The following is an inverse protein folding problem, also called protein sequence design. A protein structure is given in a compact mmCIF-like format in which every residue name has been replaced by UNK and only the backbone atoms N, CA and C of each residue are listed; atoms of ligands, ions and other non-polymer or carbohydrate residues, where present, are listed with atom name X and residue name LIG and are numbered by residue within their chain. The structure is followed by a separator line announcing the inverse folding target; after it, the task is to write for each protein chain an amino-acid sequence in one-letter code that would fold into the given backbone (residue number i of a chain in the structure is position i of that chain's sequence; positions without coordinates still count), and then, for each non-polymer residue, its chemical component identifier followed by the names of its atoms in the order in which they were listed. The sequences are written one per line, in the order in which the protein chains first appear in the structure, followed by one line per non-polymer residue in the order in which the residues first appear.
data_IF_128414926564
#
_entry.id   IF_128414926564
#
_cell.length_a   1.000
_cell.length_b   1.000
_cell.length_c   1.000
_cell.angle_alpha   90.00
_cell.angle_beta   90.00
_cell.angle_gamma   90.00
#
_symmetry.space_group_name_H-M   'P 1'
#
loop_
_entity.id
_entity.type
_entity.pdbx_description
1 polymer ?
#
# COMPACT_ATOMS: atom_id res chain seq x y z
N UNK A 1 -15.80 -4.33 -1.64
CA UNK A 1 -15.58 -3.11 -1.83
C UNK A 1 -16.14 -2.17 -3.04
N UNK A 2 -16.29 -0.79 -2.63
CA UNK A 2 -17.46 0.00 -3.91
C UNK A 2 -16.58 -0.11 -5.09
N UNK A 3 -17.20 -0.67 -6.24
CA UNK A 3 -16.51 -0.40 -7.49
C UNK A 3 -15.77 1.08 -7.45
N UNK A 4 -14.89 1.05 -8.57
CA UNK A 4 -14.44 2.58 -8.49
C UNK A 4 -15.13 2.53 -10.29
N UNK A 5 -15.56 4.24 -10.38
CA UNK A 5 -16.35 4.57 -11.94
C UNK A 5 -14.68 4.95 -13.03
N UNK A 6 -14.76 4.77 -14.05
CA UNK A 6 -14.14 5.02 -14.93
C UNK A 6 -13.26 6.92 -14.58
N UNK A 7 -14.47 7.55 -14.52
CA UNK A 7 -14.18 9.21 -14.03
C UNK A 7 -13.14 9.16 -13.09
N UNK A 8 -13.46 8.10 -12.36
CA UNK A 8 -12.45 7.90 -10.71
C UNK A 8 -11.31 7.29 -10.99
N UNK A 9 -10.83 6.58 -12.23
CA UNK A 9 -9.92 5.75 -12.37
C UNK A 9 -9.19 7.19 -13.56
N UNK A 10 -9.88 7.72 -14.51
CA UNK A 10 -9.29 8.63 -15.02
C UNK A 10 -8.83 9.89 -14.30
N UNK A 11 -9.31 10.58 -13.89
CA UNK A 11 -9.12 11.58 -12.59
C UNK A 11 -7.93 11.16 -11.65
N UNK A 12 -7.62 10.07 -11.69
CA UNK A 12 -6.38 9.63 -10.83
C UNK A 12 -5.12 9.97 -11.03
N UNK A 13 -4.91 10.24 -12.64
CA UNK A 13 -3.56 10.77 -13.59
C UNK A 13 -3.33 12.07 -13.51
N UNK A 14 -4.17 13.17 -13.21
CA UNK A 14 -4.08 14.27 -13.31
C UNK A 14 -4.21 15.00 -12.08
N UNK A 15 -3.61 16.46 -11.65
CA UNK A 15 -3.44 16.87 -10.57
C UNK A 15 -5.21 17.69 -10.53
N UNK A 16 -5.94 18.12 -11.22
CA UNK A 16 -6.84 18.36 -11.46
C UNK A 16 -8.03 18.15 -12.45
N UNK A 17 -9.20 17.55 -12.21
CA UNK A 17 -9.53 16.50 -12.96
C UNK A 17 -10.24 17.81 -14.22
N UNK A 18 -10.80 18.55 -13.84
CA UNK A 18 -11.52 19.97 -14.45
C UNK A 18 -10.95 20.22 -15.09
N UNK A 19 -10.09 20.67 -15.15
CA UNK A 19 -8.81 21.35 -15.97
C UNK A 19 -7.87 20.73 -16.88
N UNK A 20 -7.48 19.28 -16.18
CA UNK A 20 -5.96 18.83 -16.86
C UNK A 20 -5.80 17.61 -17.80
N UNK A 21 -7.63 16.86 -17.52
CA UNK A 21 -7.95 15.51 -17.68
C UNK A 21 -8.22 15.78 -19.30
N UNK A 22 -7.62 14.60 -19.82
CA UNK A 22 -7.38 14.90 -21.26
C UNK A 22 -8.49 14.10 -21.53
N UNK A 23 -9.67 13.94 -22.54
CA UNK A 23 -10.87 13.21 -23.22
C UNK A 23 -10.26 11.79 -23.73
N UNK A 24 -8.72 12.01 -23.71
CA UNK A 24 -8.16 10.47 -24.60
C UNK A 24 -8.34 9.37 -23.40
N UNK A 25 -8.40 9.95 -22.10
CA UNK A 25 -8.01 9.13 -20.50
C UNK A 25 -9.46 7.74 -20.56
N UNK A 26 -10.55 8.54 -20.15
CA UNK A 26 -11.55 7.76 -20.23
C UNK A 26 -12.49 7.42 -21.39
N UNK A 27 -11.91 8.16 -22.81
CA UNK A 27 -12.48 7.30 -23.53
C UNK A 27 -11.56 5.73 -23.60
N UNK A 28 -10.33 5.85 -23.80
CA UNK A 28 -9.11 4.93 -23.52
C UNK A 28 -10.15 3.16 -22.70
N UNK A 29 -10.23 4.14 -21.65
CA UNK A 29 -10.40 3.36 -20.21
C UNK A 29 -12.19 2.21 -20.60
N UNK A 30 -13.28 3.35 -21.33
CA UNK A 30 -13.91 2.57 -22.07
C UNK A 30 -13.90 1.73 -23.22
N UNK A 31 -13.03 1.84 -23.95
CA UNK A 31 -12.80 1.21 -25.11
C UNK A 31 -12.61 -0.32 -24.78
N UNK A 32 -11.44 0.13 -23.69
CA UNK A 32 -10.99 -1.35 -23.34
C UNK A 32 -11.59 -2.20 -22.47
N UNK A 33 -12.91 -1.47 -21.74
CA UNK A 33 -14.05 -2.18 -20.64
C UNK A 33 -15.13 -3.05 -22.04
N UNK A 34 -15.13 -2.11 -23.60
CA UNK A 34 -16.07 -2.86 -24.29
C UNK A 34 -15.24 -3.90 -25.30
N UNK A 35 -14.11 -3.77 -25.35
CA UNK A 35 -13.35 -4.52 -26.39
C UNK A 35 -12.43 -5.48 -26.17
N UNK A 36 -11.84 -5.24 -24.91
CA UNK A 36 -11.31 -6.35 -24.51
C UNK A 36 -9.40 -5.96 -24.86
N UNK A 37 -9.33 -4.54 -25.10
CA UNK A 37 -8.24 -4.24 -25.78
C UNK A 37 -7.07 -4.03 -24.87
N UNK A 38 -6.11 -4.39 -25.11
CA UNK A 38 -4.91 -3.22 -24.34
C UNK A 38 -4.56 -2.39 -23.83
N UNK A 39 -5.01 -1.73 -22.61
CA UNK A 39 -4.71 0.00 -22.07
C UNK A 39 -3.45 0.67 -22.68
N UNK A 40 -3.38 1.81 -23.05
CA UNK A 40 -2.02 2.75 -23.61
C UNK A 40 -1.22 2.72 -21.98
N UNK A 41 0.21 2.16 -22.13
CA UNK A 41 1.13 2.17 -21.05
C UNK A 41 0.96 3.65 -20.60
N UNK A 42 0.62 4.76 -21.05
CA UNK A 42 0.80 6.48 -21.17
C UNK A 42 -0.28 6.26 -19.41
N UNK A 43 -1.00 5.39 -19.22
CA UNK A 43 -2.09 5.97 -18.46
C UNK A 43 -1.50 5.90 -16.98
N UNK A 44 -0.70 4.35 -16.59
CA UNK A 44 -0.19 3.75 -15.59
C UNK A 44 1.55 5.21 -15.59
N UNK A 45 1.60 5.61 -16.53
CA UNK A 45 2.84 6.32 -16.50
C UNK A 45 2.61 7.58 -15.57
N UNK A 46 1.62 8.02 -16.30
CA UNK A 46 0.70 9.50 -15.26
C UNK A 46 0.73 9.42 -14.15
N UNK A 47 -0.44 8.29 -13.47
CA UNK A 47 -0.38 7.85 -12.30
C UNK A 47 0.42 7.43 -11.71
N UNK A 48 2.11 6.85 -12.32
CA UNK A 48 3.53 7.07 -11.24
C UNK A 48 3.67 8.34 -11.24
N UNK A 49 3.49 9.09 -12.56
CA UNK A 49 3.79 10.45 -11.89
C UNK A 49 3.31 11.33 -11.11
N UNK A 50 1.93 11.00 -11.08
CA UNK A 50 1.04 11.58 -9.94
C UNK A 50 1.29 11.16 -8.49
N UNK A 51 1.46 9.26 -8.26
CA UNK A 51 1.99 8.71 -7.13
C UNK A 51 3.38 10.03 -6.56
N UNK A 52 4.50 10.21 -7.50
CA UNK A 52 5.59 11.07 -7.23
C UNK A 52 5.33 12.09 -6.62
N UNK A 53 4.81 12.85 -7.13
CA UNK A 53 4.25 14.55 -7.47
C UNK A 53 3.76 14.64 -6.07
N UNK A 54 2.83 13.78 -5.47
CA UNK A 54 2.09 13.42 -4.26
C UNK A 54 2.74 12.61 -3.26
N UNK A 55 3.95 12.11 -3.13
CA UNK A 55 4.61 11.08 -2.05
C UNK A 55 3.41 9.83 -2.12
N UNK A 56 3.08 9.32 -2.57
CA UNK A 56 1.99 8.16 -2.00
C UNK A 56 0.72 7.75 -3.18
N UNK A 57 0.80 6.87 -3.12
CA UNK A 57 -0.47 5.86 -3.71
C UNK A 57 -1.85 5.67 -3.12
N UNK A 58 -2.75 6.05 -4.20
CA UNK A 58 -4.22 6.22 -3.89
C UNK A 58 -5.03 4.88 -4.30
N UNK A 59 -6.09 4.45 -3.91
CA UNK A 59 -6.79 3.46 -4.27
C UNK A 59 -6.92 3.32 -5.49
N UNK A 60 -7.61 4.31 -5.97
CA UNK A 60 -7.94 5.22 -7.69
C UNK A 60 -6.36 4.98 -8.35
N UNK A 61 -5.29 5.00 -8.30
CA UNK A 61 -4.19 5.13 -8.96
C UNK A 61 -3.33 3.58 -8.79
N UNK A 62 -3.34 3.16 -7.91
CA UNK A 62 -3.33 1.46 -7.80
C UNK A 62 -4.11 0.63 -8.42
N UNK A 63 -5.40 0.92 -8.38
CA UNK A 63 -6.34 0.13 -9.26
C UNK A 63 -6.16 0.48 -10.98
N UNK A 64 -5.78 1.35 -11.14
CA UNK A 64 -5.20 1.80 -12.34
C UNK A 64 -3.72 1.46 -13.65
N UNK A 65 -2.93 1.48 -12.31
CA UNK A 65 -1.79 0.87 -11.98
C UNK A 65 -1.86 -0.79 -12.56
N UNK A 66 -2.95 -1.28 -11.59
CA UNK A 66 -2.75 -2.57 -11.78
C UNK A 66 -3.61 -2.90 -13.01
N UNK A 67 -5.03 -2.11 -13.75
CA UNK A 67 -5.42 -2.68 -14.73
C UNK A 67 -4.76 -2.59 -16.14
N UNK A 68 -3.80 -1.20 -15.69
CA UNK A 68 -2.79 -1.36 -17.41
C UNK A 68 -1.98 -2.46 -17.18
N UNK A 69 -1.59 -2.63 -15.91
CA UNK A 69 -0.34 -4.25 -16.58
C UNK A 69 -1.34 -5.29 -16.82
N UNK A 70 -2.40 -5.41 -16.41
CA UNK A 70 -3.05 -7.00 -16.50
C UNK A 70 -3.22 -7.05 -17.89
N UNK A 71 -3.99 -5.90 -18.93
CA UNK A 71 -4.70 -5.72 -20.22
C UNK A 71 -3.68 -5.73 -20.81
N UNK A 72 -2.21 -6.28 -20.81
CA UNK A 72 -1.25 -6.50 -21.48
C UNK A 72 -0.28 -7.54 -21.01
N UNK A 73 -1.12 -8.44 -20.57
CA UNK A 73 0.13 -9.72 -20.32
C UNK A 73 -0.62 -10.78 -21.28
N UNK A 74 -0.17 -11.69 -21.75
CA UNK A 74 -0.27 -12.56 -22.77
C UNK A 74 -1.12 -13.87 -22.37
N UNK A 75 -0.72 -14.11 -21.41
CA UNK A 75 -1.46 -15.04 -20.96
C UNK A 75 -2.93 -14.51 -19.64
N UNK A 76 -3.87 -15.10 -19.65
CA UNK A 76 -5.14 -14.31 -18.77
C UNK A 76 -4.11 -15.01 -17.29
N UNK A 77 -4.03 -13.52 -16.61
CA UNK A 77 -3.35 -13.98 -15.39
C UNK A 77 -4.54 -14.60 -14.81
N UNK A 78 -3.82 -15.45 -13.72
CA UNK A 78 -4.88 -15.77 -12.04
C UNK A 78 -5.85 -15.02 -11.44
N UNK A 79 -6.90 -15.27 -11.44
CA UNK A 79 -8.18 -14.26 -10.80
C UNK A 79 -7.18 -13.64 -9.58
N UNK A 80 -6.90 -14.31 -8.99
CA UNK A 80 -6.15 -14.00 -7.96
C UNK A 80 -4.59 -12.68 -8.30
N UNK A 81 -4.48 -12.44 -9.09
CA UNK A 81 -3.43 -11.80 -9.77
C UNK A 81 -3.29 -10.70 -9.34
N UNK A 82 -2.44 -10.39 -8.43
CA UNK A 82 -2.31 -8.64 -7.78
C UNK A 82 -3.16 -8.10 -7.49
N UNK A 83 -4.23 -9.15 -6.86
CA UNK A 83 -5.49 -8.88 -5.96
C UNK A 83 -5.22 -8.27 -4.86
N UNK A 84 -4.05 -8.73 -4.07
CA UNK A 84 -3.30 -8.58 -2.19
C UNK A 84 -2.08 -8.06 -2.62
N UNK A 85 -1.84 -9.07 -1.46
CA UNK A 85 -0.26 -8.18 -0.84
C UNK A 85 0.43 -10.08 -1.24
N UNK A 86 0.97 -9.91 -2.48
CA UNK A 86 1.73 -11.57 -3.23
C UNK A 86 3.17 -10.77 -2.32
N UNK A 87 3.38 -12.15 -1.43
CA UNK A 87 4.98 -11.81 -0.61
C UNK A 87 6.00 -12.53 -1.46
N UNK A 88 5.72 -13.32 -1.87
CA UNK A 88 6.60 -14.26 -3.07
C UNK A 88 6.34 -13.35 -4.52
N UNK A 89 6.23 -12.42 -5.03
CA UNK A 89 6.22 -11.45 -6.37
C UNK A 89 7.43 -11.83 -6.76
N UNK A 90 7.30 -11.82 -7.89
CA UNK A 90 8.85 -12.18 -8.28
C UNK A 90 9.72 -10.66 -9.10
N UNK A 91 9.00 -9.58 -9.44
CA UNK A 91 9.90 -8.36 -9.28
C UNK A 91 10.42 -8.04 -7.98
N UNK A 92 12.06 -7.43 -8.01
CA UNK A 92 12.67 -6.63 -6.72
C UNK A 92 12.31 -4.87 -6.57
N UNK A 93 11.19 -5.20 -7.66
CA UNK A 93 10.61 -3.59 -7.33
C UNK A 93 9.54 -3.51 -6.70
N UNK A 94 8.64 -4.31 -7.01
CA UNK A 94 7.95 -4.68 -6.09
C UNK A 94 7.68 -4.37 -4.70
N UNK A 95 9.05 -5.64 -4.31
CA UNK A 95 9.59 -5.60 -3.12
C UNK A 95 10.33 -3.93 -2.53
N UNK A 96 10.37 -3.37 -3.02
CA UNK A 96 11.50 -2.13 -2.97
C UNK A 96 9.85 -1.46 -2.53
N UNK A 97 8.68 -1.13 -3.13
CA UNK A 97 7.61 -0.81 -2.81
C UNK A 97 7.21 -1.70 -1.59
N UNK A 98 6.74 -2.10 -1.08
CA UNK A 98 6.79 -3.38 0.09
C UNK A 98 7.95 -2.35 1.14
N UNK A 99 8.94 -2.86 1.42
CA UNK A 99 10.22 -2.19 2.27
C UNK A 99 9.58 -0.63 2.32
N UNK A 100 9.45 0.19 1.83
CA UNK A 100 9.04 1.60 1.98
C UNK A 100 7.80 1.58 3.13
N UNK A 101 6.75 1.06 2.11
CA UNK A 101 6.11 0.94 3.08
C UNK A 101 5.76 -0.10 5.16
N UNK A 102 6.65 -1.14 4.96
CA UNK A 102 6.98 -1.23 5.89
C UNK A 102 7.71 -0.45 6.92
N UNK A 103 8.72 0.49 6.37
CA UNK A 103 9.84 1.11 6.88
C UNK A 103 8.67 2.59 7.45
N UNK A 104 8.00 2.82 6.68
CA UNK A 104 7.03 3.55 7.23
C UNK A 104 6.02 3.29 8.46
N UNK A 105 5.61 1.85 8.26
CA UNK A 105 4.98 1.31 9.32
C UNK A 105 5.64 1.32 10.87
N UNK A 106 6.98 1.38 10.72
CA UNK A 106 7.96 1.21 11.59
C UNK A 106 8.13 2.36 12.48
N UNK A 107 8.49 3.65 11.53
CA UNK A 107 7.94 4.71 11.72
C UNK A 107 6.50 5.38 12.75
N UNK A 108 5.67 4.90 12.45
CA UNK A 108 4.08 5.30 12.60
C UNK A 108 4.19 4.48 14.01
N UNK A 109 4.67 3.34 13.94
CA UNK A 109 4.29 2.60 15.27
C UNK A 109 4.98 3.12 16.51
N UNK A 110 6.11 3.41 16.23
CA UNK A 110 7.00 4.15 17.03
C UNK A 110 7.16 5.44 17.72
N UNK A 111 6.41 6.21 16.31
CA UNK A 111 5.94 7.71 16.68
C UNK A 111 4.16 8.09 16.67
N UNK A 112 3.19 7.31 17.30
CA UNK A 112 1.96 7.77 17.25
C UNK A 112 1.97 9.05 17.09
N UNK A 113 1.15 9.38 16.11
CA UNK A 113 0.96 10.96 15.97
C UNK A 113 1.62 11.80 15.34
N UNK A 114 2.75 11.28 14.49
CA UNK A 114 3.74 11.76 13.64
C UNK A 114 2.94 12.26 12.51
N UNK A 115 3.11 13.42 12.05
CA UNK A 115 2.60 14.18 10.74
C UNK A 115 2.89 14.37 9.39
N UNK A 116 4.45 14.08 8.87
CA UNK A 116 4.77 13.78 8.01
C UNK A 116 5.89 12.47 8.28
N UNK A 117 5.99 11.73 7.95
CA UNK A 117 6.94 10.33 7.17
C UNK A 117 7.98 10.75 6.62
N UNK A 118 8.73 9.69 6.61
CA UNK A 118 9.96 9.45 5.60
C UNK A 118 9.45 9.48 4.51
N UNK A 119 8.16 8.82 3.86
CA UNK A 119 7.58 8.68 2.80
C UNK A 119 7.46 9.99 1.54
N UNK A 120 7.05 11.18 2.52
CA UNK A 120 6.97 12.48 1.97
C UNK A 120 8.06 13.23 1.57
N UNK A 121 9.75 12.59 1.88
CA UNK A 121 10.65 12.83 1.67
C UNK A 121 11.15 12.18 0.27
N UNK A 122 11.34 10.77 0.52
CA UNK A 122 11.63 9.92 -0.21
C UNK A 122 10.72 8.84 -0.70
N UNK A 123 9.46 9.13 -1.18
CA UNK A 123 8.85 8.09 -2.10
C UNK A 123 9.07 8.56 -3.71
N UNK A 124 9.57 9.89 -4.12
CA UNK A 124 10.04 10.30 -5.34
C UNK A 124 11.58 9.34 -5.53
N UNK A 125 12.43 9.65 -4.80
CA UNK A 125 13.35 8.43 -5.12
C UNK A 125 13.53 6.97 -4.55
N UNK A 126 12.90 6.80 -3.88
CA UNK A 126 12.37 5.00 -3.77
C UNK A 126 12.11 4.67 -4.88
N UNK A 127 10.56 5.53 -5.39
CA UNK A 127 10.33 5.22 -6.51
C UNK A 127 11.39 5.05 -7.72
N UNK A 128 12.63 5.42 -8.04
CA UNK A 128 13.32 5.80 -9.01
C UNK A 128 14.94 5.21 -9.13
N UNK A 129 15.77 5.49 -7.82
CA UNK A 129 16.78 5.03 -7.70
C UNK A 129 16.45 4.37 -6.44
N UNK A 130 16.21 2.83 -6.09
CA UNK A 130 16.66 2.08 -4.65
C UNK A 130 17.69 2.13 -4.09
N UNK A 131 18.49 1.67 -4.78
CA UNK A 131 20.16 1.29 -4.24
C UNK A 131 20.81 2.16 -3.65
N UNK A 132 19.86 3.14 -3.89
CA UNK A 132 21.04 4.84 -3.70
C UNK A 132 20.48 4.84 -2.04
N UNK A 133 18.94 4.73 -1.98
CA UNK A 133 18.26 5.50 -0.75
C UNK A 133 18.21 4.45 0.21
N UNK A 134 17.90 3.18 0.10
CA UNK A 134 17.47 2.36 1.09
C UNK A 134 18.19 2.39 2.11
N UNK A 135 19.84 1.91 1.87
CA UNK A 135 20.65 1.94 2.60
C UNK A 135 20.72 3.06 3.80
N UNK A 136 19.87 4.73 3.44
CA UNK A 136 19.44 5.40 4.12
C UNK A 136 18.39 5.25 5.34
N UNK A 137 17.27 5.22 4.48
CA UNK A 137 16.16 4.95 5.07
C UNK A 137 16.16 3.45 6.34
N UNK A 138 17.01 2.32 5.82
CA UNK A 138 17.27 1.42 7.41
C UNK A 138 17.74 1.69 8.22
N UNK A 139 18.71 2.75 8.01
CA UNK A 139 19.30 3.26 9.56
C UNK A 139 18.76 4.12 9.59
N UNK A 140 17.77 5.37 8.95
CA UNK A 140 16.85 5.75 9.63
C UNK A 140 15.94 5.40 10.23
N UNK A 141 15.53 4.12 10.18
CA UNK A 141 14.47 3.23 11.05
C UNK A 141 14.90 2.07 11.90
N UNK A 142 16.24 2.25 12.39
CA UNK A 142 17.07 1.65 13.15
C UNK A 142 16.43 1.98 14.78
N UNK A 143 16.21 3.53 15.00
CA UNK A 143 16.40 4.19 16.34
C UNK A 143 14.82 4.19 16.80
N UNK A 144 13.58 3.83 15.39
CA UNK A 144 12.19 3.16 15.60
C UNK A 144 12.12 2.48 16.29
N UNK A 145 12.83 1.26 15.75
CA UNK A 145 13.00 -0.57 16.06
C UNK A 145 13.47 -0.26 16.87
N UNK A 146 14.71 0.30 18.22
CA UNK A 146 15.55 -0.14 19.23
C UNK A 146 14.26 0.59 20.22
N UNK A 147 13.51 1.88 20.00
CA UNK A 147 12.53 2.67 20.58
C UNK A 147 11.06 1.20 20.91
N UNK A 148 10.66 0.97 19.60
CA UNK A 148 9.82 -0.12 19.65
C UNK A 148 10.38 -1.59 20.86
N UNK A 149 12.01 -2.07 20.68
CA UNK A 149 12.05 -3.11 21.08
C UNK A 149 11.61 -2.39 22.58
N UNK A 150 11.92 -1.92 23.24
CA UNK A 150 11.46 -0.85 24.98
C UNK A 150 10.56 -0.84 24.95
N UNK A 151 9.18 -0.15 24.39
CA UNK A 151 8.17 0.31 24.66
C UNK A 151 7.07 -0.53 23.96
N UNK A 152 7.35 -1.69 22.97
CA UNK A 152 6.93 -2.50 22.35
C UNK A 152 6.79 -4.03 22.00
N UNK A 153 7.85 -4.76 22.61
CA UNK A 153 8.04 -5.52 22.35
C UNK A 153 7.71 -6.65 20.94
N UNK A 154 6.71 -6.87 21.25
CA UNK A 154 5.54 -7.80 20.32
C UNK A 154 5.22 -6.89 18.86
N UNK A 155 5.00 -5.49 18.75
CA UNK A 155 5.31 -4.62 17.76
C UNK A 155 6.86 -4.64 17.01
N UNK A 156 7.80 -4.77 17.93
CA UNK A 156 9.17 -4.85 17.18
C UNK A 156 9.21 -6.40 16.35
N UNK A 157 8.65 -7.15 17.18
CA UNK A 157 9.03 -8.72 16.85
C UNK A 157 8.40 -8.82 15.33
N UNK A 158 7.15 -8.51 15.39
CA UNK A 158 6.07 -8.26 13.99
C UNK A 158 7.09 -7.45 12.71
N UNK A 159 7.37 -6.36 13.15
CA UNK A 159 7.96 -5.53 12.29
C UNK A 159 9.38 -5.94 11.78
N UNK A 160 9.83 -6.03 12.53
CA UNK A 160 11.61 -6.53 12.59
C UNK A 160 11.46 -7.56 11.09
N UNK A 161 10.39 -9.00 11.86
CA UNK A 161 10.34 -9.96 10.84
C UNK A 161 9.85 -9.71 9.56
N UNK A 162 9.23 -8.44 9.47
CA UNK A 162 8.41 -8.02 8.55
C UNK A 162 9.60 -7.44 6.69
N UNK A 163 9.76 -6.63 7.94
CA UNK A 163 11.48 -5.93 7.17
C UNK A 163 12.74 -7.16 6.67
N UNK A 164 12.69 -7.69 7.43
CA UNK A 164 14.04 -9.30 6.80
C UNK A 164 12.67 -9.85 6.11
N UNK A 165 11.98 -10.27 6.15
CA UNK A 165 11.18 -11.01 4.98
C UNK A 165 11.02 -10.30 3.80
N UNK A 166 10.73 -9.05 3.63
CA UNK A 166 10.71 -7.84 2.36
C UNK A 166 12.05 -8.49 1.67
N UNK A 167 13.18 -7.90 2.92
CA UNK A 167 14.48 -7.61 1.95
C UNK A 167 15.10 -8.81 1.65
N UNK A 168 14.77 -10.26 2.20
CA UNK A 168 15.15 -11.36 1.73
C UNK A 168 14.59 -11.69 0.15
N UNK A 169 13.88 -11.36 -0.31
CA UNK A 169 13.12 -11.18 -1.46
C UNK A 169 13.96 -10.29 -2.54
N UNK A 170 14.56 -8.91 -2.35
CA UNK A 170 14.89 -8.11 -2.92
C UNK A 170 16.05 -8.77 -3.91
N UNK A 171 17.15 -9.70 -3.32
CA UNK A 171 17.98 -10.13 -4.00
C UNK A 171 19.23 -9.06 -4.39
N UNK A 172 19.13 -8.68 -5.36
CA UNK A 172 19.85 -7.71 -6.18
C UNK A 172 19.01 -6.26 -5.86
N UNK A 173 19.40 -5.34 -5.57
CA UNK A 173 19.26 -4.25 -5.53
C UNK A 173 19.15 -3.38 -6.91
N UNK A 174 18.11 -3.10 -7.34
CA UNK A 174 17.81 -2.03 -8.47
C UNK A 174 18.34 -0.85 -8.15
N UNK A 175 19.11 -0.31 -9.18
CA UNK A 175 20.18 0.88 -9.44
C UNK A 175 19.51 2.13 -9.69
N UNK A 176 18.31 1.78 -10.70
CA UNK A 176 17.30 2.76 -10.95
C UNK A 176 16.32 1.82 -11.43
N UNK A 177 14.93 2.10 -11.03
CA UNK A 177 13.80 1.58 -12.05
C UNK A 177 13.44 2.12 -13.21
N UNK A 178 13.42 1.28 -14.36
CA UNK A 178 12.02 1.10 -15.72
C UNK A 178 10.58 1.95 -15.11
N UNK A 179 10.28 2.37 -16.31
CA UNK A 179 9.18 2.80 -15.81
C UNK A 179 7.41 1.74 -15.34
N UNK A 180 7.80 1.09 -15.89
CA UNK A 180 7.13 -0.82 -15.77
C UNK A 180 7.27 -0.91 -14.47
N UNK A 181 8.77 -1.22 -13.95
CA UNK A 181 9.25 -1.42 -12.36
C UNK A 181 8.58 -0.23 -11.14
N UNK A 182 8.89 1.41 -11.62
CA UNK A 182 7.96 2.15 -11.00
C UNK A 182 6.70 1.74 -10.52
N UNK A 183 5.95 1.50 -11.74
CA UNK A 183 4.21 0.86 -11.47
C UNK A 183 4.61 -0.05 -10.61
N UNK A 184 5.05 -0.93 -10.79
CA UNK A 184 4.80 -2.22 -9.78
C UNK A 184 5.54 -2.28 -8.33
N UNK A 185 6.41 -0.68 -8.42
CA UNK A 185 6.95 -0.43 -6.88
C UNK A 185 5.75 0.27 -6.33
N UNK A 186 5.04 1.34 -7.61
CA UNK A 186 3.57 1.71 -6.49
C UNK A 186 2.53 0.77 -6.23
N UNK A 187 2.46 -0.24 -6.90
CA UNK A 187 1.66 -1.43 -6.37
C UNK A 187 2.27 -2.17 -4.95
N UNK A 188 2.95 -2.55 -5.09
CA UNK A 188 3.63 -3.14 -3.66
C UNK A 188 3.64 -2.67 -2.42
N UNK A 189 3.92 -0.69 -2.51
CA UNK A 189 3.93 0.08 -1.29
C UNK A 189 2.35 -0.02 -1.42
N UNK A 190 1.58 0.21 -2.53
CA UNK A 190 -0.12 0.14 -1.71
C UNK A 190 -0.50 -0.96 -1.33
N UNK A 191 -0.29 -2.68 -1.88
CA UNK A 191 -0.60 -3.60 -1.10
C UNK A 191 -0.75 -3.71 0.02
N UNK A 192 1.16 -3.22 0.30
CA UNK A 192 1.37 -3.65 1.78
C UNK A 192 0.62 -2.87 2.55
N UNK A 193 0.42 -1.82 2.79
CA UNK A 193 -0.29 -0.56 3.41
C UNK A 193 -1.69 -1.05 3.71
N UNK A 194 -2.44 -1.54 2.28
CA UNK A 194 -3.64 -2.33 2.15
C UNK A 194 -3.79 -3.35 2.76
N UNK A 195 -2.94 -3.87 3.10
CA UNK A 195 -2.78 -5.24 4.23
C UNK A 195 -2.22 -4.89 5.41
N UNK A 196 -1.44 -4.13 6.33
CA UNK A 196 -1.66 -3.54 7.25
C UNK A 196 -3.26 -2.82 7.97
N UNK A 197 -3.82 -2.42 6.79
CA UNK A 197 -4.88 -1.80 7.28
C UNK A 197 -5.71 -2.16 7.55
N UNK A 198 -6.34 -3.27 6.99
CA UNK A 198 -6.66 -4.45 6.85
C UNK A 198 -6.87 -5.22 8.35
N UNK A 199 -5.42 -5.54 8.53
CA UNK A 199 -5.23 -6.35 10.29
C UNK A 199 -5.42 -5.70 10.88
N UNK A 200 -5.04 -4.46 11.12
CA UNK A 200 -5.35 -3.34 12.15
C UNK A 200 -7.34 -3.60 12.63
N UNK A 201 -7.85 -3.15 11.21
CA UNK A 201 -9.35 -3.25 10.95
C UNK A 201 -10.06 -4.58 12.13
N UNK A 202 -9.29 -5.48 11.69
CA UNK A 202 -10.06 -6.52 12.22
C UNK A 202 -9.40 -6.96 13.54
N UNK A 203 -7.96 -7.12 14.16
CA UNK A 203 -7.50 -6.52 15.36
C UNK A 203 -8.35 -5.88 16.27
N UNK A 204 -9.08 -4.29 15.83
CA UNK A 204 -9.92 -3.99 16.31
C UNK A 204 -10.99 -4.22 16.55
N UNK A 205 -11.69 -4.73 15.57
CA UNK A 205 -13.34 -5.68 15.28
C UNK A 205 -13.35 -6.73 16.49
N UNK A 206 -11.84 -7.58 16.53
CA UNK A 206 -11.84 -8.19 17.43
C UNK A 206 -12.19 -8.15 19.24
N UNK A 207 -11.25 -6.76 19.26
CA UNK A 207 -11.27 -5.85 20.71
C UNK A 207 -12.70 -5.66 21.01
N UNK A 208 -13.14 -4.88 19.75
CA UNK A 208 -14.59 -4.47 20.06
C UNK A 208 -15.93 -5.70 20.96
N UNK A 209 -15.68 -7.04 19.76
CA UNK A 209 -16.20 -7.72 20.50
C UNK A 209 -16.04 -8.59 21.60
N UNK A 210 -14.45 -8.77 21.74
CA UNK A 210 -14.38 -9.11 23.51
C UNK A 210 -15.16 -8.59 23.97
N UNK A 211 -14.67 -7.09 24.09
CA UNK A 211 -15.14 -6.18 24.89
C UNK A 211 -16.70 -5.72 25.51
N UNK A 212 -17.45 -6.78 24.36
CA UNK A 212 -18.90 -6.22 24.29
C UNK A 212 -19.69 -7.68 25.02
N UNK A 213 -19.01 -8.38 25.37
CA UNK A 213 -19.77 -9.79 25.97
C UNK A 213 -19.83 -10.13 27.40
N UNK A 214 -19.28 -8.40 28.60
CA UNK A 214 -19.26 -8.65 29.73
C UNK A 214 -20.59 -7.96 30.03
N UNK A 215 -21.81 -8.61 29.63
CA UNK A 215 -23.08 -8.38 30.27
C UNK A 215 -22.84 -8.25 31.92
N UNK A 216 -23.26 -7.23 32.97
CA UNK A 216 -23.08 -7.36 34.56
C UNK A 216 -24.41 -8.19 34.68
N UNK A 217 -24.04 -8.75 35.29
CA UNK A 217 -24.71 -10.12 36.17
C UNK A 217 -25.22 -9.06 37.29
N UNK A 218 -27.06 -9.31 36.60
CA UNK A 218 -28.07 -8.93 37.49
C UNK A 218 -28.28 -9.65 38.97
N UNK A 219 -27.21 -8.75 39.79
CA UNK A 219 -26.88 -9.13 41.45
C UNK A 219 -28.68 -8.96 41.77
N UNK A 220 -29.11 -10.35 43.02
CA UNK A 220 -30.27 -10.41 43.63
C UNK A 220 -30.76 -8.93 44.37
N UNK A 221 -32.01 -8.99 44.40
CA UNK A 221 -32.91 -8.29 45.46
C UNK A 221 -33.81 -9.48 46.06
N UNK A 222 -33.32 -9.98 47.28
CA UNK A 222 -34.45 -10.70 47.71
C UNK A 222 -35.15 -9.49 48.42
N UNK A 223 -35.95 -10.20 48.24
CA UNK A 223 -37.43 -9.41 49.33
C UNK A 223 -37.54 -10.76 50.38
N UNK A 224 -37.74 -9.93 51.78
CA UNK A 224 -37.97 -10.50 52.82
C UNK A 224 -38.73 -9.52 53.54
N UNK A 225 -40.41 -9.57 53.61
CA UNK A 225 -41.11 -9.60 54.93
C UNK A 225 -41.99 -10.25 55.66
N UNK A 226 -42.21 -10.12 57.29
CA UNK A 226 -43.07 -10.20 57.36
C UNK A 226 -44.21 -9.15 57.38
#
# INVERSE_FOLDING_TARGET
PRPLSLFQLAASTVRDARSDLPVTAPRSLFRAALSATPLPLELAFQAVRRCRAEQGVTRPRAALIKLVLLSRETTPPEEEYMVALETEHPSPAYHCGRLLAVIEDVQRAALPGVNATIVDRYYGAASSTPAVVFGALLRGAQPHLARLERDRPGAYVNLQRRLEDVMARIGDWPATLALREQALFSLGYYHQRAHGRAEMASRRAARDAESGGEDPQTDTGQEHQP
#
